data_IF_870749896276
#
_entry.id   IF_870749896276
#
_cell.length_a   1.000
_cell.length_b   1.000
_cell.length_c   1.000
_cell.angle_alpha   90.00
_cell.angle_beta   90.00
_cell.angle_gamma   90.00
#
_symmetry.space_group_name_H-M   'P 1'
#
loop_
_entity.id
_entity.type
_entity.pdbx_description
1 polymer ?
#
# COMPACT_ATOMS: atom_id res chain seq x y z
N UNK A 1 -3.69 18.40 -24.96
CA UNK A 1 -4.95 17.38 -23.93
C UNK A 1 -4.72 16.00 -24.01
N UNK A 2 -3.48 15.42 -24.62
CA UNK A 2 -3.05 13.93 -24.85
C UNK A 2 -1.85 13.78 -22.99
N UNK A 3 -1.17 14.77 -22.87
CA UNK A 3 -0.16 14.43 -21.69
C UNK A 3 -1.27 14.67 -20.55
N UNK A 4 -1.96 15.28 -20.43
CA UNK A 4 -2.95 15.29 -19.37
C UNK A 4 -3.97 14.15 -18.48
N UNK A 5 -4.16 13.29 -20.56
CA UNK A 5 -4.82 11.98 -20.47
C UNK A 5 -3.57 10.58 -19.87
N UNK A 6 -2.72 10.78 -19.78
CA UNK A 6 -0.94 10.19 -20.24
C UNK A 6 -0.43 10.45 -18.51
N UNK A 7 -0.84 11.93 -17.40
CA UNK A 7 -0.59 11.78 -16.62
C UNK A 7 -1.37 11.59 -15.05
N UNK A 8 -2.63 11.27 -15.47
CA UNK A 8 -3.93 10.57 -14.79
C UNK A 8 -3.71 9.20 -15.00
N UNK A 9 -3.41 8.95 -16.22
CA UNK A 9 -3.56 6.89 -16.26
C UNK A 9 -2.29 6.66 -15.27
N UNK A 10 -0.76 7.57 -15.59
CA UNK A 10 0.03 7.50 -14.48
C UNK A 10 -0.26 7.53 -12.77
N UNK A 11 -1.21 8.08 -12.55
CA UNK A 11 -1.73 8.75 -11.35
C UNK A 11 -2.86 7.45 -11.00
N UNK A 12 -3.96 7.19 -11.78
CA UNK A 12 -4.06 6.17 -11.24
C UNK A 12 -3.52 4.23 -10.75
N UNK A 13 -2.57 4.57 -12.16
CA UNK A 13 -1.45 3.04 -12.23
C UNK A 13 -0.85 2.96 -10.78
N UNK A 14 -0.30 4.19 -10.51
CA UNK A 14 0.34 4.43 -9.08
C UNK A 14 -0.77 4.00 -7.75
N UNK A 15 -2.07 4.61 -7.73
CA UNK A 15 -3.03 4.58 -6.78
C UNK A 15 -3.24 2.70 -6.78
N UNK A 16 -3.74 2.22 -7.96
CA UNK A 16 -4.11 0.96 -8.13
C UNK A 16 -2.83 -0.49 -7.73
N UNK A 17 -1.49 0.15 -7.81
CA UNK A 17 -0.07 -0.61 -6.92
C UNK A 17 -0.26 -0.71 -5.87
N UNK A 18 -0.44 0.65 -5.29
CA UNK A 18 -0.51 1.01 -3.97
C UNK A 18 -1.54 0.58 -3.17
N UNK A 19 -2.51 -0.03 -3.60
CA UNK A 19 -4.06 -0.81 -3.49
C UNK A 19 -3.82 -1.94 -3.41
N UNK A 20 -2.63 -2.41 -4.47
CA UNK A 20 -2.55 -4.16 -4.26
C UNK A 20 -1.36 -4.45 -3.98
N UNK A 21 -0.91 -3.44 -3.23
CA UNK A 21 1.04 -3.80 -2.68
C UNK A 21 -0.01 -3.90 -0.72
N UNK A 22 -0.89 -2.89 -0.52
CA UNK A 22 -1.64 -2.91 1.22
C UNK A 22 -2.35 -4.45 0.79
N UNK A 23 -3.04 -4.34 0.16
CA UNK A 23 -4.12 -5.63 0.57
C UNK A 23 -2.71 -7.03 0.51
N UNK A 24 -1.74 -7.41 -0.54
CA UNK A 24 -0.86 -8.28 -0.18
C UNK A 24 0.07 -8.02 1.46
N UNK A 25 0.17 -6.74 2.03
CA UNK A 25 0.60 -6.90 2.93
C UNK A 25 -0.52 -7.15 4.21
N UNK A 26 -1.73 -6.45 4.16
CA UNK A 26 -2.75 -7.32 5.28
C UNK A 26 -2.74 -8.90 5.00
N UNK A 27 -2.64 -9.64 4.05
CA UNK A 27 -2.54 -10.96 4.17
C UNK A 27 -1.08 -11.72 4.28
N UNK A 28 0.02 -10.79 4.09
CA UNK A 28 0.95 -11.40 4.44
C UNK A 28 1.46 -12.10 6.01
N UNK A 29 1.70 -13.30 5.52
CA UNK A 29 2.03 -13.86 7.47
C UNK A 29 3.42 -13.80 7.49
N UNK A 30 4.46 -14.31 6.06
CA UNK A 30 5.64 -13.63 6.84
C UNK A 30 6.14 -12.82 7.18
N UNK A 31 7.67 -12.09 8.05
CA UNK A 31 8.19 -11.21 8.07
C UNK A 31 8.59 -10.66 6.79
N UNK A 32 9.23 -11.48 5.75
CA UNK A 32 10.17 -11.47 4.88
C UNK A 32 9.26 -10.73 3.89
N UNK A 33 8.13 -11.53 3.61
CA UNK A 33 7.49 -11.24 2.74
C UNK A 33 6.87 -9.75 3.46
N UNK A 34 6.26 -9.52 4.19
CA UNK A 34 5.67 -7.88 4.80
C UNK A 34 7.10 -6.82 4.29
N UNK A 35 8.12 -7.30 4.38
CA UNK A 35 9.10 -6.42 4.28
C UNK A 35 9.51 -5.90 3.13
N UNK A 36 9.50 -6.95 2.16
CA UNK A 36 9.21 -7.06 0.70
C UNK A 36 8.48 -5.80 0.30
N UNK A 37 7.16 -5.79 0.67
CA UNK A 37 5.99 -5.53 0.34
C UNK A 37 6.47 -3.85 1.04
N UNK A 38 6.51 -3.71 1.94
CA UNK A 38 6.67 -2.38 2.61
C UNK A 38 7.81 -1.80 1.82
N UNK A 39 9.06 -2.20 1.62
CA UNK A 39 10.14 -1.63 0.40
C UNK A 39 9.46 -0.75 -0.44
N UNK A 40 8.81 -2.16 -1.36
CA UNK A 40 7.82 -1.73 -2.69
C UNK A 40 6.94 -0.60 -2.50
N UNK A 41 6.25 -0.04 -1.00
CA UNK A 41 5.24 0.41 -1.25
C UNK A 41 5.99 2.08 -0.66
N UNK A 42 7.40 2.07 0.35
CA UNK A 42 7.98 3.23 0.48
C UNK A 42 8.36 3.83 -0.90
N UNK A 43 9.26 2.67 -2.06
CA UNK A 43 9.66 3.04 -3.04
C UNK A 43 8.61 4.48 -3.83
N UNK A 44 7.13 3.84 -3.87
CA UNK A 44 6.08 4.72 -4.34
C UNK A 44 5.55 5.58 -4.17
N UNK A 45 5.67 5.60 -2.64
CA UNK A 45 5.18 6.84 -1.78
C UNK A 45 6.14 6.91 -0.17
N UNK A 46 6.99 7.55 -0.52
CA UNK A 46 8.48 7.75 0.39
C UNK A 46 7.67 8.10 1.98
N UNK A 47 6.07 8.85 2.10
CA UNK A 47 5.66 9.39 3.32
C UNK A 47 4.76 8.35 3.81
N UNK A 48 5.20 7.22 3.12
CA UNK A 48 3.73 6.58 4.03
C UNK A 48 4.68 5.78 5.22
N UNK A 49 3.91 6.20 6.19
CA UNK A 49 3.87 5.80 7.33
C UNK A 49 2.80 4.78 7.50
N UNK A 50 3.68 3.08 7.87
CA UNK A 50 3.06 1.99 8.06
C UNK A 50 2.14 2.16 10.05
N UNK A 51 0.68 2.77 9.50
CA UNK A 51 -0.14 2.43 10.05
C UNK A 51 -0.02 1.53 10.60
N UNK A 52 0.13 0.80 12.22
CA UNK A 52 -0.01 0.14 12.37
C UNK A 52 -1.38 -1.01 12.38
N UNK A 53 -1.67 -2.19 11.87
CA UNK A 53 -2.10 -3.00 11.94
C UNK A 53 -2.74 -3.43 12.71
N UNK A 54 -2.74 -2.71 14.70
CA UNK A 54 -3.42 -3.81 15.42
C UNK A 54 -4.51 -2.99 15.66
N UNK A 55 -5.55 -3.47 15.05
CA UNK A 55 -6.89 -3.24 15.59
C UNK A 55 -7.59 -4.85 15.64
N UNK A 56 -6.83 -4.99 16.37
CA UNK A 56 -7.35 -6.45 17.57
C UNK A 56 -7.07 -5.26 18.62
N UNK A 57 -8.31 -5.41 19.64
CA UNK A 57 -9.45 -5.96 20.17
C UNK A 57 -10.06 -5.05 20.90
N UNK A 58 -11.01 -4.66 20.95
CA UNK A 58 -12.43 -4.32 21.99
C UNK A 58 -13.52 -4.81 21.75
N UNK A 59 -13.12 -6.22 22.50
CA UNK A 59 -14.14 -7.33 23.11
C UNK A 59 -14.80 -6.97 24.18
N UNK A 60 -15.98 -6.70 24.51
CA UNK A 60 -16.66 -6.69 25.71
C UNK A 60 -17.30 -5.70 26.28
N UNK A 61 -18.81 -5.54 26.30
CA UNK A 61 -19.81 -4.29 26.58
C UNK A 61 -20.89 -4.61 25.87
#
# INVERSE_FOLDING_TARGET
MVERKTELKRRYHRKAKLKKLKTKLAAARDSRERETILQKIHKISPWWAVEPQNRQIARGG
#
